data_IF_338561794561
#
_entry.id   IF_338561794561
#
_cell.length_a   1.000
_cell.length_b   1.000
_cell.length_c   1.000
_cell.angle_alpha   90.00
_cell.angle_beta   90.00
_cell.angle_gamma   90.00
#
_symmetry.space_group_name_H-M   'P 1'
#
loop_
_entity.id
_entity.type
_entity.pdbx_description
1 polymer ?
#
# COMPACT_ATOMS: atom_id res chain seq x y z
N UNK A 1 -4.62 -32.57 -37.42
CA UNK A 1 -4.95 -32.48 -36.00
C UNK A 1 -3.81 -32.17 -35.64
N UNK A 2 -2.78 -30.85 -35.55
CA UNK A 2 -1.78 -30.91 -35.27
C UNK A 2 -2.07 -29.64 -33.99
N UNK A 3 -2.54 -30.06 -32.62
CA UNK A 3 -2.37 -29.29 -31.86
C UNK A 3 -1.08 -29.08 -31.56
N UNK A 4 -0.68 -27.69 -31.45
CA UNK A 4 0.81 -27.67 -31.41
C UNK A 4 1.69 -27.96 -29.77
N UNK A 5 2.21 -28.61 -29.23
CA UNK A 5 2.77 -29.26 -28.01
C UNK A 5 2.60 -27.51 -27.26
N UNK A 6 2.89 -26.00 -28.36
CA UNK A 6 3.66 -24.56 -27.55
C UNK A 6 2.12 -24.51 -26.59
N UNK A 7 0.97 -24.76 -26.92
CA UNK A 7 -0.50 -24.53 -25.71
C UNK A 7 -0.66 -24.86 -24.41
N UNK A 8 0.94 -26.09 -23.84
CA UNK A 8 0.60 -26.06 -22.79
C UNK A 8 1.19 -25.89 -21.69
N UNK A 9 2.20 -24.84 -21.79
CA UNK A 9 3.23 -24.24 -21.34
C UNK A 9 2.45 -22.74 -20.54
N UNK A 10 2.22 -22.27 -19.63
CA UNK A 10 2.15 -20.94 -18.95
C UNK A 10 3.09 -19.74 -20.34
N UNK A 11 2.39 -19.16 -20.52
CA UNK A 11 3.33 -18.07 -21.34
C UNK A 11 5.04 -17.40 -20.35
N UNK A 12 5.58 -16.94 -20.65
CA UNK A 12 7.08 -16.48 -19.68
C UNK A 12 6.72 -15.59 -19.46
N UNK A 13 5.73 -14.83 -19.34
CA UNK A 13 5.25 -13.56 -19.21
C UNK A 13 4.19 -13.94 -18.43
N UNK A 14 3.16 -14.68 -17.95
CA UNK A 14 2.37 -15.41 -16.63
C UNK A 14 3.33 -16.15 -15.77
N UNK A 15 4.34 -16.47 -15.91
CA UNK A 15 5.17 -17.12 -14.68
C UNK A 15 5.56 -15.83 -14.17
N UNK A 16 6.34 -14.95 -15.23
CA UNK A 16 7.32 -14.00 -14.71
C UNK A 16 6.05 -12.66 -13.86
N UNK A 17 4.90 -12.84 -13.96
CA UNK A 17 3.65 -11.77 -13.20
C UNK A 17 3.38 -12.79 -11.85
N UNK A 18 3.17 -14.07 -12.12
CA UNK A 18 2.76 -15.05 -10.76
C UNK A 18 4.42 -14.84 -9.83
N UNK A 19 5.43 -15.39 -10.14
CA UNK A 19 6.36 -15.15 -9.24
C UNK A 19 6.50 -13.48 -8.63
N UNK A 20 6.52 -12.56 -9.82
CA UNK A 20 6.33 -10.99 -8.89
C UNK A 20 5.86 -11.06 -7.64
N UNK A 21 4.07 -11.55 -7.81
CA UNK A 21 3.13 -11.36 -6.84
C UNK A 21 3.80 -12.17 -5.83
N UNK A 22 3.65 -13.55 -5.74
CA UNK A 22 4.05 -14.30 -4.77
C UNK A 22 5.08 -13.52 -3.76
N UNK A 23 6.94 -13.21 -4.81
CA UNK A 23 7.53 -12.54 -3.93
C UNK A 23 7.23 -11.44 -3.22
N UNK A 24 6.62 -10.67 -3.91
CA UNK A 24 6.09 -9.49 -3.12
C UNK A 24 5.04 -9.27 -1.75
N UNK A 25 4.47 -10.63 -2.11
CA UNK A 25 3.28 -10.93 -0.87
C UNK A 25 3.92 -11.81 0.15
N UNK A 26 5.35 -12.36 -0.08
CA UNK A 26 6.46 -13.00 1.01
C UNK A 26 7.09 -12.20 1.55
N UNK A 27 7.74 -11.21 0.60
CA UNK A 27 8.25 -9.81 1.22
C UNK A 27 7.54 -9.49 2.32
N UNK A 28 6.38 -8.68 1.89
CA UNK A 28 5.82 -7.68 2.95
C UNK A 28 5.16 -8.47 4.15
N UNK A 29 4.72 -10.28 3.96
CA UNK A 29 4.24 -10.99 5.39
C UNK A 29 5.58 -11.04 6.10
N UNK A 30 6.80 -11.25 5.25
CA UNK A 30 8.21 -11.28 6.14
C UNK A 30 8.68 -10.01 7.08
N UNK A 31 8.51 -8.21 6.21
CA UNK A 31 8.21 -7.38 6.58
C UNK A 31 7.44 -7.34 7.83
N UNK A 32 6.35 -7.83 7.66
CA UNK A 32 5.14 -7.64 8.88
C UNK A 32 5.57 -8.42 10.02
N UNK A 33 6.28 -9.62 9.76
CA UNK A 33 7.00 -10.47 11.08
C UNK A 33 8.32 -9.56 11.62
N UNK A 34 9.04 -9.14 10.73
CA UNK A 34 10.45 -8.60 11.39
C UNK A 34 9.84 -7.21 12.06
N UNK A 35 8.95 -6.07 11.38
CA UNK A 35 8.17 -5.30 12.37
C UNK A 35 8.13 -5.35 13.55
N UNK A 36 7.38 -6.89 14.09
CA UNK A 36 7.16 -6.84 15.55
C UNK A 36 8.20 -6.91 16.15
N UNK A 37 9.39 -7.05 15.93
CA UNK A 37 10.59 -7.20 16.54
C UNK A 37 11.40 -5.77 16.60
N UNK A 38 11.41 -5.58 15.57
CA UNK A 38 12.22 -4.31 15.03
C UNK A 38 11.73 -2.95 15.75
N UNK A 39 10.73 -2.72 15.54
CA UNK A 39 9.98 -1.27 16.21
C UNK A 39 9.35 -1.79 17.81
N UNK A 40 9.76 -0.42 18.48
CA UNK A 40 10.15 -0.84 19.85
C UNK A 40 8.65 0.32 20.33
N UNK A 41 8.64 1.24 19.98
CA UNK A 41 6.88 1.85 20.11
C UNK A 41 6.01 0.92 19.23
N UNK A 42 4.43 0.88 20.29
CA UNK A 42 3.91 -0.03 19.91
C UNK A 42 2.69 0.29 19.10
N UNK A 43 2.55 1.70 18.99
CA UNK A 43 1.81 2.00 18.00
C UNK A 43 2.11 1.94 16.97
N UNK A 44 3.25 2.72 16.78
CA UNK A 44 4.47 2.68 14.99
C UNK A 44 4.33 1.14 14.54
N UNK A 45 4.68 0.13 15.43
CA UNK A 45 4.32 -1.32 15.44
C UNK A 45 3.17 -1.73 15.00
N UNK A 46 2.22 -1.42 15.08
CA UNK A 46 0.88 -2.38 14.80
C UNK A 46 0.26 -1.46 13.46
N UNK A 47 0.57 -0.04 13.59
CA UNK A 47 0.40 0.29 12.06
C UNK A 47 1.38 -0.02 11.10
N UNK A 48 2.70 -0.23 11.28
CA UNK A 48 3.22 -0.71 10.27
C UNK A 48 2.97 -2.27 9.88
N UNK A 49 2.83 -3.23 11.35
CA UNK A 49 2.50 -4.43 10.74
C UNK A 49 1.11 -4.52 9.71
N UNK A 50 -0.04 -3.84 10.29
CA UNK A 50 -1.10 -3.47 9.61
C UNK A 50 -1.07 -3.27 7.72
N UNK A 51 0.13 -2.07 8.01
CA UNK A 51 1.10 -2.05 6.76
C UNK A 51 1.07 -2.82 5.68
N UNK A 52 2.06 -3.93 6.26
CA UNK A 52 2.83 -4.83 5.26
C UNK A 52 1.76 -6.07 5.34
N UNK A 53 0.50 -6.34 6.25
CA UNK A 53 0.28 -7.57 6.30
C UNK A 53 -1.11 -6.77 5.01
N UNK A 54 -1.73 -5.93 5.10
CA UNK A 54 -2.26 -5.03 3.71
C UNK A 54 -2.10 -4.93 2.82
N UNK A 55 -0.49 -4.91 2.71
CA UNK A 55 -0.03 -5.02 1.06
C UNK A 55 0.28 -6.32 0.66
N UNK A 56 0.79 -7.16 1.71
CA UNK A 56 0.95 -8.40 1.09
C UNK A 56 -0.28 -9.30 0.65
N UNK A 57 -1.42 -8.81 1.45
CA UNK A 57 -3.01 -9.68 1.54
C UNK A 57 -3.32 -9.08 -0.26
N UNK A 58 -2.72 -8.07 -0.47
CA UNK A 58 -3.12 -6.95 -1.50
C UNK A 58 -2.56 -7.76 -3.12
N UNK A 59 -1.22 -8.34 -2.42
CA UNK A 59 -0.41 -9.16 -3.34
C UNK A 59 -0.62 -10.72 -3.65
N UNK A 60 -1.09 -10.76 -2.10
CA UNK A 60 -1.66 -12.48 -2.21
C UNK A 60 -3.57 -12.66 -2.86
N UNK A 61 -3.64 -11.38 -3.19
CA UNK A 61 -5.35 -11.46 -4.27
C UNK A 61 -4.97 -11.30 -5.43
N UNK A 62 -3.99 -10.64 -5.78
CA UNK A 62 -3.50 -10.97 -7.76
C UNK A 62 -2.88 -12.28 -7.82
N UNK A 63 -2.27 -13.00 -6.79
CA UNK A 63 -1.88 -14.49 -6.82
C UNK A 63 -2.89 -15.35 -7.42
N UNK A 64 -4.02 -15.13 -6.45
CA UNK A 64 -5.64 -15.88 -6.41
C UNK A 64 -6.22 -15.72 -7.68
N UNK A 65 -6.12 -14.25 -8.21
CA UNK A 65 -6.74 -13.90 -9.35
C UNK A 65 -5.86 -14.82 -10.52
N UNK A 66 -4.93 -14.65 -10.46
CA UNK A 66 -3.77 -15.59 -11.52
C UNK A 66 -4.30 -17.17 -11.38
N UNK A 67 -4.09 -17.71 -10.33
CA UNK A 67 -4.02 -19.02 -10.30
C UNK A 67 -5.69 -19.17 -10.40
N UNK A 68 -6.70 -19.02 -10.42
CA UNK A 68 -8.07 -19.21 -10.34
C UNK A 68 -8.70 -18.99 -11.85
N UNK A 69 -9.41 -20.38 -12.26
CA UNK A 69 -9.32 -20.62 -13.84
C UNK A 69 -10.62 -20.20 -14.36
N UNK A 70 -11.58 -19.29 -13.07
CA UNK A 70 -12.94 -19.49 -13.27
C UNK A 70 -13.53 -18.10 -12.82
N UNK A 71 -14.26 -17.00 -13.91
CA UNK A 71 -14.28 -15.82 -14.28
C UNK A 71 -15.03 -15.10 -12.79
N UNK A 72 -15.90 -15.83 -12.20
CA UNK A 72 -16.45 -15.54 -11.26
C UNK A 72 -14.98 -15.56 -9.84
N UNK A 73 -14.41 -16.39 -10.14
CA UNK A 73 -12.91 -16.52 -8.80
C UNK A 73 -12.20 -15.36 -9.23
N UNK A 74 -11.90 -14.84 -10.48
CA UNK A 74 -10.86 -13.61 -10.84
C UNK A 74 -11.67 -12.46 -10.36
N UNK A 75 -12.98 -12.25 -10.86
CA UNK A 75 -13.67 -11.11 -10.45
C UNK A 75 -13.37 -10.96 -9.01
N UNK A 76 -13.94 -12.10 -7.99
CA UNK A 76 -14.09 -11.90 -6.52
C UNK A 76 -12.87 -11.40 -6.00
N UNK A 77 -11.32 -12.24 -6.31
CA UNK A 77 -10.02 -11.87 -5.85
C UNK A 77 -9.52 -10.29 -6.62
N UNK A 78 -9.81 -10.20 -7.98
CA UNK A 78 -9.06 -8.53 -8.10
C UNK A 78 -9.94 -7.43 -7.32
N UNK A 79 -11.57 -7.74 -6.98
CA UNK A 79 -12.34 -6.91 -6.13
C UNK A 79 -11.82 -7.01 -4.38
N UNK A 80 -11.40 -8.10 -4.17
CA UNK A 80 -10.82 -8.35 -2.31
C UNK A 80 -9.25 -7.84 -2.55
N UNK A 81 -8.63 -7.52 -4.52
CA UNK A 81 -7.57 -6.86 -4.45
C UNK A 81 -7.68 -5.34 -4.71
N UNK A 82 -9.04 -4.77 -4.95
CA UNK A 82 -9.02 -3.29 -4.87
C UNK A 82 -9.28 -2.71 -3.36
N UNK A 83 -10.15 -3.57 -2.46
CA UNK A 83 -10.27 -3.78 -1.23
C UNK A 83 -9.25 -3.48 -0.31
N UNK A 84 -8.65 -4.41 -0.28
CA UNK A 84 -7.48 -4.29 0.50
C UNK A 84 -6.44 -3.68 0.12
N UNK A 85 -5.93 -3.20 -1.14
CA UNK A 85 -5.39 -2.54 -1.49
C UNK A 85 -5.75 -1.00 -1.23
N UNK A 86 -6.86 -0.41 -1.08
CA UNK A 86 -7.17 0.95 -0.68
C UNK A 86 -7.49 0.93 0.75
N UNK A 87 -6.93 -0.17 1.78
CA UNK A 87 -6.90 -0.46 2.98
C UNK A 87 -5.66 -0.37 3.48
N UNK A 88 -4.79 -0.38 2.71
CA UNK A 88 -3.55 -0.06 3.11
C UNK A 88 -2.81 1.69 2.93
N UNK A 89 -3.32 2.24 2.28
CA UNK A 89 -3.70 3.97 2.23
C UNK A 89 -3.96 4.28 3.76
N UNK A 90 -4.85 3.58 4.17
CA UNK A 90 -5.49 4.11 5.67
C UNK A 90 -4.28 3.71 7.08
N UNK A 91 -3.88 2.54 6.82
CA UNK A 91 -2.81 1.96 7.69
C UNK A 91 -1.49 2.77 7.39
N UNK A 92 -1.03 3.14 6.25
CA UNK A 92 0.08 3.85 5.97
C UNK A 92 -0.05 5.40 6.76
N UNK A 93 -1.37 6.09 6.62
CA UNK A 93 -1.83 7.59 7.17
C UNK A 93 -1.61 7.58 8.83
N UNK A 94 -2.23 6.12 9.48
CA UNK A 94 -1.43 5.45 10.47
C UNK A 94 -0.39 5.24 10.98
N UNK A 95 0.14 5.17 10.18
CA UNK A 95 1.80 4.84 10.78
C UNK A 95 2.51 5.81 10.18
N UNK A 96 2.20 7.01 9.80
CA UNK A 96 2.40 7.93 9.80
C UNK A 96 2.29 9.18 10.65
N UNK A 97 1.28 8.98 11.23
CA UNK A 97 0.52 9.70 12.47
C UNK A 97 1.12 8.79 13.75
N UNK A 98 1.54 7.73 13.79
CA UNK A 98 1.88 6.79 15.34
C UNK A 98 3.45 7.54 14.90
N UNK A 99 4.12 7.12 13.76
CA UNK A 99 5.67 7.65 14.03
C UNK A 99 6.18 9.11 14.28
N UNK A 100 5.23 9.77 13.83
CA UNK A 100 5.85 11.42 13.72
C UNK A 100 5.14 11.88 15.17
N UNK A 101 4.54 11.20 15.96
CA UNK A 101 3.80 11.81 17.41
C UNK A 101 2.66 12.58 17.43
N UNK A 102 2.04 12.55 16.54
CA UNK A 102 0.68 12.88 15.96
C UNK A 102 -0.28 11.86 16.52
N UNK A 103 -1.41 12.48 16.48
CA UNK A 103 -2.26 12.33 17.67
C UNK A 103 -3.64 11.89 16.80
N UNK A 104 -3.57 12.22 15.50
CA UNK A 104 -4.55 11.91 14.37
C UNK A 104 -5.42 10.59 14.38
N UNK A 105 -5.06 9.18 14.43
CA UNK A 105 -4.84 8.43 14.25
C UNK A 105 -5.64 7.69 15.64
N UNK A 106 -5.91 8.73 16.66
CA UNK A 106 -6.41 8.57 17.91
C UNK A 106 -8.01 9.51 17.64
N UNK A 107 -8.18 10.29 16.89
CA UNK A 107 -9.13 11.61 17.22
C UNK A 107 -10.13 10.39 16.37
N UNK A 108 -11.18 10.37 17.22
CA UNK A 108 -12.60 9.78 16.83
C UNK A 108 -12.83 10.06 15.38
N UNK A 109 -13.42 11.84 15.38
CA UNK A 109 -13.94 11.82 14.09
C UNK A 109 -12.85 11.89 12.96
N UNK A 110 -11.79 11.98 13.12
CA UNK A 110 -10.83 11.73 12.05
C UNK A 110 -10.78 9.88 11.46
N UNK A 111 -11.05 8.81 12.66
CA UNK A 111 -11.34 7.59 12.06
C UNK A 111 -12.57 7.26 12.03
N UNK A 112 -14.24 7.85 12.39
CA UNK A 112 -15.24 7.95 11.96
C UNK A 112 -15.16 8.40 9.82
N UNK A 113 -14.51 9.39 10.32
CA UNK A 113 -14.39 9.84 8.60
C UNK A 113 -13.54 9.12 7.65
N UNK A 114 -12.69 8.35 8.17
CA UNK A 114 -11.40 7.58 7.42
C UNK A 114 -12.67 6.27 7.21
N UNK A 115 -12.98 5.94 8.36
CA UNK A 115 -14.63 4.40 8.16
C UNK A 115 -15.38 4.87 7.28
N UNK A 116 -15.92 5.67 7.25
CA UNK A 116 -16.95 6.48 6.24
C UNK A 116 -16.42 6.46 4.87
N UNK A 117 -14.93 7.06 4.32
CA UNK A 117 -14.44 6.63 3.66
C UNK A 117 -14.53 5.18 2.53
N UNK A 118 -13.50 4.84 3.71
CA UNK A 118 -13.53 3.70 3.50
C UNK A 118 -14.48 2.24 2.74
N UNK A 119 -15.36 2.42 3.64
CA UNK A 119 -16.81 1.85 3.50
C UNK A 119 -17.66 2.48 2.09
N UNK A 120 -17.80 3.53 1.82
CA UNK A 120 -18.45 4.49 0.93
C UNK A 120 -17.78 3.87 -0.60
N UNK A 121 -16.04 3.92 -0.65
CA UNK A 121 -15.51 3.42 -1.73
C UNK A 121 -15.46 1.76 -1.91
N UNK A 122 -15.47 1.03 -0.91
CA UNK A 122 -15.57 -0.68 -0.65
C UNK A 122 -17.00 -0.72 -1.52
N UNK A 123 -18.25 0.13 -0.98
CA UNK A 123 -19.49 -0.18 -1.29
C UNK A 123 -19.50 -0.45 -2.78
N UNK A 124 -18.81 0.86 -3.44
CA UNK A 124 -18.95 1.51 -5.21
C UNK A 124 -17.85 0.52 -5.49
N UNK A 125 -17.08 -0.48 -4.93
CA UNK A 125 -16.41 -1.59 -5.98
C UNK A 125 -16.74 -2.99 -5.87
N UNK A 126 -17.85 -2.81 -4.31
CA UNK A 126 -18.68 -4.24 -4.54
C UNK A 126 -20.15 -4.32 -5.31
N UNK A 127 -20.36 -2.90 -5.46
CA UNK A 127 -21.76 -2.89 -6.29
C UNK A 127 -21.36 -2.81 -7.93
N UNK A 128 -20.00 -2.77 -8.16
CA UNK A 128 -19.29 -2.33 -9.42
C UNK A 128 -20.09 -3.32 -10.75
N UNK A 129 -20.88 -4.52 -10.10
CA UNK A 129 -21.65 -5.58 -11.40
C UNK A 129 -22.75 -5.00 -11.77
N UNK A 130 -23.17 -4.07 -11.02
CA UNK A 130 -24.68 -3.68 -11.10
C UNK A 130 -24.43 -2.18 -12.05
N UNK A 131 -23.31 -1.23 -11.79
CA UNK A 131 -23.03 0.08 -12.61
C UNK A 131 -21.83 0.41 -13.83
N UNK A 132 -21.14 -0.68 -13.23
CA UNK A 132 -19.86 -0.41 -14.06
C UNK A 132 -18.88 0.38 -14.23
N UNK A 133 -18.97 1.23 -13.64
CA UNK A 133 -18.53 2.76 -12.99
C UNK A 133 -16.88 2.91 -12.44
N UNK A 134 -16.69 1.66 -12.30
CA UNK A 134 -15.36 1.29 -11.31
C UNK A 134 -14.05 0.26 -12.44
N UNK A 135 -14.61 -0.72 -12.79
CA UNK A 135 -13.77 -1.46 -13.62
C UNK A 135 -14.71 -2.67 -14.49
N UNK A 136 -14.78 -2.51 -15.96
CA UNK A 136 -14.83 -4.13 -16.32
C UNK A 136 -13.89 -4.87 -16.33
N UNK A 137 -14.72 -5.89 -16.87
CA UNK A 137 -13.78 -7.11 -16.79
C UNK A 137 -14.09 -8.12 -17.93
N UNK A 138 -13.71 -8.11 -19.38
CA UNK A 138 -13.64 -8.66 -20.69
C UNK A 138 -12.72 -10.20 -20.45
N UNK A 139 -13.51 -10.95 -21.47
CA UNK A 139 -13.16 -12.66 -21.36
C UNK A 139 -12.03 -12.11 -22.65
N UNK A 140 -10.97 -12.61 -22.39
CA UNK A 140 -9.83 -12.98 -23.33
C UNK A 140 -9.37 -14.47 -23.55
N UNK A 141 -9.24 -14.91 -25.08
CA UNK A 141 -8.18 -15.45 -25.19
C UNK A 141 -6.63 -15.56 -25.16
N UNK A 142 -6.46 -15.33 -24.44
CA UNK A 142 -4.85 -14.86 -23.62
C UNK A 142 -4.51 -15.58 -22.19
N UNK A 143 -3.70 -16.00 -22.15
CA UNK A 143 -2.66 -16.53 -20.60
C UNK A 143 -3.57 -16.11 -19.21
N UNK A 144 -4.26 -15.45 -19.36
CA UNK A 144 -4.85 -14.23 -18.21
C UNK A 144 -6.04 -14.31 -18.40
N UNK A 145 -6.78 -14.94 -19.43
CA UNK A 145 -8.54 -15.53 -19.49
C UNK A 145 -9.45 -14.10 -19.59
N UNK A 146 -9.09 -12.88 -18.66
CA UNK A 146 -9.91 -12.00 -18.03
C UNK A 146 -8.79 -10.64 -18.69
N UNK A 147 -9.29 -9.47 -19.34
CA UNK A 147 -8.20 -8.47 -19.41
C UNK A 147 -9.84 -7.37 -18.48
N UNK A 148 -8.83 -6.55 -17.52
CA UNK A 148 -9.31 -5.35 -17.03
C UNK A 148 -9.30 -3.96 -17.17
N UNK A 149 -10.47 -3.58 -17.70
CA UNK A 149 -10.62 -1.84 -17.88
C UNK A 149 -10.87 -0.96 -16.97
N UNK A 150 -9.85 0.09 -16.55
CA UNK A 150 -10.41 1.10 -15.84
C UNK A 150 -11.51 2.69 -15.95
N UNK A 151 -12.13 2.11 -15.23
CA UNK A 151 -13.08 3.21 -15.60
C UNK A 151 -13.23 4.91 -14.69
N UNK A 152 -14.13 5.92 -14.94
CA UNK A 152 -13.72 7.09 -14.21
C UNK A 152 -13.62 6.86 -12.44
N UNK A 153 -14.26 6.36 -12.11
CA UNK A 153 -14.37 6.14 -10.57
C UNK A 153 -12.91 5.59 -10.51
N UNK A 154 -12.34 4.48 -11.24
CA UNK A 154 -11.46 4.39 -10.51
C UNK A 154 -10.38 5.03 -10.47
N UNK A 155 -10.13 6.04 -11.68
CA UNK A 155 -9.13 6.97 -11.07
C UNK A 155 -9.36 8.29 -10.59
N UNK A 156 -10.80 8.26 -10.14
CA UNK A 156 -11.25 9.27 -8.84
C UNK A 156 -10.37 8.77 -7.73
N UNK A 157 -10.94 7.64 -7.02
CA UNK A 157 -10.60 6.91 -6.16
C UNK A 157 -8.78 6.73 -5.63
N UNK A 158 -8.72 6.60 -6.92
CA UNK A 158 -6.71 6.71 -7.16
C UNK A 158 -6.40 7.95 -6.70
N UNK A 159 -6.66 8.73 -7.43
CA UNK A 159 -6.28 10.27 -7.37
C UNK A 159 -6.46 10.81 -5.77
N UNK A 160 -7.69 10.30 -4.87
CA UNK A 160 -7.79 10.11 -3.77
C UNK A 160 -6.90 9.69 -2.66
N UNK A 161 -6.65 8.39 -3.36
CA UNK A 161 -5.55 7.45 -2.23
C UNK A 161 -3.77 7.92 -2.02
N UNK A 162 -3.65 8.32 -3.66
CA UNK A 162 -2.45 9.42 -3.74
C UNK A 162 -2.36 10.16 -3.13
N UNK A 163 -3.10 11.12 -2.74
CA UNK A 163 -3.05 12.65 -2.00
C UNK A 163 -3.28 12.43 -0.59
N UNK A 164 -4.11 11.18 0.24
CA UNK A 164 -3.92 10.97 1.36
C UNK A 164 -2.81 10.18 1.68
N UNK A 165 -1.87 9.67 0.57
CA UNK A 165 -0.40 8.88 0.61
C UNK A 165 0.59 9.72 0.94
N UNK A 166 0.32 10.77 0.40
CA UNK A 166 0.87 12.23 0.26
C UNK A 166 0.84 12.71 1.40
N UNK A 167 -0.11 13.00 1.69
CA UNK A 167 -0.31 13.63 3.44
C UNK A 167 0.67 12.50 4.63
N UNK A 168 0.12 11.64 4.62
CA UNK A 168 1.05 10.58 4.98
C UNK A 168 2.73 11.34 5.15
N UNK A 169 3.25 11.07 3.68
CA UNK A 169 4.52 11.48 3.41
C UNK A 169 5.39 13.04 3.73
N UNK A 170 4.29 13.90 3.69
CA UNK A 170 4.30 14.92 4.93
C UNK A 170 4.19 14.99 5.93
N UNK A 171 4.01 14.53 6.46
CA UNK A 171 4.12 13.82 8.19
C UNK A 171 5.50 13.52 8.25
N UNK A 172 5.71 12.63 7.74
CA UNK A 172 7.50 11.91 7.94
C UNK A 172 8.07 13.13 7.61
N UNK A 173 8.23 14.00 6.49
CA UNK A 173 9.31 15.06 6.04
C UNK A 173 9.30 16.10 7.17
N UNK A 174 8.06 16.53 7.89
CA UNK A 174 7.99 17.32 8.74
C UNK A 174 9.03 17.42 9.98
N UNK A 175 8.91 15.93 10.04
CA UNK A 175 9.67 15.29 11.66
C UNK A 175 11.14 15.15 10.90
N UNK A 176 11.73 14.86 9.92
CA UNK A 176 13.15 14.75 9.29
C UNK A 176 13.29 16.22 9.40
N UNK A 177 12.74 17.25 8.70
CA UNK A 177 13.43 18.98 9.01
C UNK A 177 13.37 19.25 10.32
N UNK A 178 12.83 18.48 11.18
CA UNK A 178 12.72 19.13 12.58
C UNK A 178 13.75 18.44 13.02
N UNK A 179 14.04 17.06 13.25
CA UNK A 179 14.98 16.77 13.76
C UNK A 179 16.72 16.74 12.89
N UNK A 180 16.75 17.65 11.64
CA UNK A 180 18.12 18.15 11.26
C UNK A 180 18.60 17.02 10.19
N UNK A 181 17.51 15.90 10.06
CA UNK A 181 18.22 14.34 9.26
C UNK A 181 18.29 14.48 8.20
N UNK A 182 18.96 13.53 7.67
CA UNK A 182 19.45 13.43 6.13
C UNK A 182 17.49 12.67 5.62
N UNK A 183 16.87 14.02 5.19
CA UNK A 183 16.10 13.39 3.83
C UNK A 183 16.25 12.73 3.35
N UNK A 184 17.50 11.87 2.52
CA UNK A 184 17.70 11.62 1.10
C UNK A 184 16.88 10.09 1.04
N UNK A 185 17.29 9.52 2.03
CA UNK A 185 16.38 8.06 2.09
C UNK A 185 14.91 8.24 1.62
N UNK A 186 14.36 8.68 2.92
CA UNK A 186 12.78 9.31 2.94
C UNK A 186 12.55 9.80 1.35
N UNK A 187 13.34 10.36 0.70
CA UNK A 187 13.34 11.26 -0.67
C UNK A 187 13.09 9.99 -1.70
N UNK A 188 14.03 9.08 -1.42
CA UNK A 188 14.63 7.67 -2.51
C UNK A 188 13.38 7.11 -2.06
N UNK A 189 12.59 6.50 -1.23
CA UNK A 189 11.63 6.05 -0.39
C UNK A 189 10.11 6.76 -1.42
N UNK A 190 10.30 8.16 -1.11
CA UNK A 190 8.65 8.60 -2.03
C UNK A 190 9.07 8.32 -3.37
N UNK A 191 10.46 8.40 -4.20
CA UNK A 191 10.51 8.09 -5.60
C UNK A 191 10.45 6.89 -5.89
N UNK A 192 9.88 6.02 -4.93
CA UNK A 192 9.91 4.52 -5.65
C UNK A 192 8.43 4.24 -5.30
N UNK A 193 7.54 5.29 -4.69
CA UNK A 193 6.28 5.10 -4.84
C UNK A 193 5.73 5.46 -5.90
N UNK A 194 6.09 6.46 -6.63
CA UNK A 194 5.57 7.36 -7.99
C UNK A 194 5.90 5.54 -9.09
N UNK A 195 6.67 4.90 -9.12
CA UNK A 195 7.06 3.31 -10.00
C UNK A 195 5.63 2.72 -9.77
N UNK A 196 4.76 2.93 -9.13
CA UNK A 196 3.55 1.74 -9.12
C UNK A 196 2.14 2.94 -10.34
N UNK A 197 2.24 4.17 -9.84
CA UNK A 197 1.72 5.17 -10.97
C UNK A 197 2.13 4.93 -11.74
N UNK A 198 3.58 5.49 -12.31
CA UNK A 198 4.20 5.44 -13.71
C UNK A 198 4.08 4.19 -14.25
N UNK A 199 4.08 2.83 -13.90
CA UNK A 199 3.69 1.16 -14.31
C UNK A 199 2.00 1.37 -15.03
N UNK A 200 0.89 2.14 -13.96
CA UNK A 200 0.06 2.31 -14.44
C UNK A 200 -0.32 2.90 -15.86
N UNK A 201 0.77 3.97 -15.33
CA UNK A 201 -0.06 5.11 -16.69
C UNK A 201 0.64 4.00 -18.17
N UNK A 202 1.51 3.60 -17.67
CA UNK A 202 2.35 3.05 -19.01
C UNK A 202 1.85 1.41 -19.26
N UNK A 203 0.99 0.65 -18.23
CA UNK A 203 0.12 -0.11 -19.48
C UNK A 203 -1.19 0.42 -19.28
N UNK A 204 -1.74 1.27 -19.44
CA UNK A 204 -2.85 1.99 -19.94
C UNK A 204 -2.39 2.52 -21.26
N UNK A 205 -1.27 3.02 -21.61
CA UNK A 205 -0.83 3.39 -23.21
C UNK A 205 -0.42 2.27 -23.83
N UNK A 206 0.38 1.13 -22.82
CA UNK A 206 0.90 0.30 -24.07
C UNK A 206 0.60 -1.09 -23.44
N UNK A 207 -0.81 -1.64 -24.81
CA UNK A 207 -1.59 -2.44 -24.47
C UNK A 207 -0.88 -3.98 -24.56
N UNK A 208 -0.04 -4.00 -25.06
CA UNK A 208 1.00 -5.33 -24.83
C UNK A 208 1.66 -5.73 -23.60
N UNK A 209 1.75 -4.87 -22.57
CA UNK A 209 1.72 -4.87 -21.05
C UNK A 209 0.52 -5.11 -20.64
N UNK A 210 0.19 -6.43 -20.19
CA UNK A 210 -0.54 -6.45 -19.16
C UNK A 210 -1.38 -5.39 -18.82
N UNK A 211 -2.68 -5.26 -18.77
CA UNK A 211 -3.63 -4.43 -17.76
C UNK A 211 -3.81 -5.16 -16.63
N UNK A 212 -2.88 -4.75 -16.11
CA UNK A 212 -2.85 -5.91 -14.48
C UNK A 212 -2.32 -4.77 -14.03
N UNK A 213 -3.18 -3.96 -12.60
CA UNK A 213 -2.67 -3.36 -11.71
C UNK A 213 -1.31 -3.77 -11.20
N UNK A 214 -0.11 -2.64 -11.65
CA UNK A 214 1.16 -3.44 -11.30
C UNK A 214 1.35 -2.76 -9.83
N UNK A 215 0.66 -1.70 -8.76
CA UNK A 215 0.64 -1.27 -7.30
C UNK A 215 1.05 -2.12 -6.67
N UNK A 216 0.24 -2.97 -6.43
CA UNK A 216 1.18 -4.06 -5.20
C UNK A 216 2.95 -4.44 -5.50
N UNK A 217 3.32 -4.70 -6.75
CA UNK A 217 4.54 -4.70 -6.80
C UNK A 217 5.39 -3.82 -6.10
N UNK A 218 4.96 -2.38 -6.79
CA UNK A 218 5.60 -0.94 -6.26
C UNK A 218 5.37 -0.82 -4.73
N UNK A 219 3.80 -1.44 -4.29
CA UNK A 219 3.57 -1.12 -2.31
C UNK A 219 4.69 -2.23 -2.20
N UNK A 220 5.02 -3.24 -2.71
CA UNK A 220 5.81 -4.08 -1.79
C UNK A 220 7.23 -3.69 -1.85
N UNK A 221 7.97 -3.11 -2.90
CA UNK A 221 9.19 -3.08 -2.75
C UNK A 221 8.96 -1.77 -1.97
N UNK A 222 8.69 -0.91 -1.86
CA UNK A 222 8.42 0.45 -1.03
C UNK A 222 8.75 0.02 0.25
N UNK A 223 7.44 -1.03 0.73
CA UNK A 223 7.27 -1.73 2.19
C UNK A 223 8.78 -2.80 2.41
N UNK A 224 9.52 -3.21 1.80
CA UNK A 224 10.61 -3.90 1.80
C UNK A 224 11.16 -2.29 2.14
N UNK A 225 11.88 -1.42 1.53
CA UNK A 225 12.25 -0.38 1.58
C UNK A 225 11.81 0.46 2.62
N UNK A 226 11.25 0.83 3.00
CA UNK A 226 10.85 1.30 4.37
C UNK A 226 10.92 0.65 5.63
N UNK A 227 11.26 -0.67 5.65
CA UNK A 227 11.42 -1.34 7.26
C UNK A 227 13.30 -1.38 7.02
N UNK A 228 13.50 -1.27 5.53
CA UNK A 228 14.63 -1.25 6.10
C UNK A 228 15.95 0.27 6.42
N UNK A 229 14.83 1.32 5.77
CA UNK A 229 15.03 2.70 6.23
C UNK A 229 14.79 2.81 7.99
N UNK A 230 13.32 1.86 8.27
CA UNK A 230 13.37 2.29 9.56
C UNK A 230 14.00 1.70 10.42
N UNK A 231 14.49 0.33 10.11
CA UNK A 231 15.55 -0.26 11.45
C UNK A 231 17.13 0.65 11.11
N UNK A 232 17.75 1.11 10.25
CA UNK A 232 18.30 2.31 10.08
C UNK A 232 18.55 3.60 10.14
N UNK A 233 18.03 4.59 10.60
CA UNK A 233 17.61 5.95 10.10
C UNK A 233 16.44 6.26 11.29
N UNK A 234 15.03 5.70 10.33
CA UNK A 234 13.66 6.17 11.22
C UNK A 234 14.13 6.23 12.91
N UNK A 235 14.16 4.79 13.50
CA UNK A 235 14.71 4.42 14.98
C UNK A 235 15.32 5.66 14.99
N UNK A 236 16.34 6.19 15.05
CA UNK A 236 16.83 7.18 15.30
C UNK A 236 16.66 8.47 15.47
N UNK A 237 15.78 8.89 14.49
CA UNK A 237 15.05 10.29 14.02
C UNK A 237 14.12 10.14 15.25
N UNK A 238 13.16 9.04 15.36
CA UNK A 238 11.95 9.13 16.44
C UNK A 238 12.77 9.74 17.77
N UNK A 239 13.80 8.98 18.25
CA UNK A 239 14.42 8.82 19.47
C UNK A 239 14.71 10.15 19.52
N UNK A 240 15.58 10.80 18.73
CA UNK A 240 16.04 12.51 18.74
C UNK A 240 14.79 13.51 18.68
N UNK A 241 13.62 13.34 17.78
CA UNK A 241 12.98 14.02 18.06
C UNK A 241 11.68 13.99 19.40
N UNK A 242 11.71 12.64 20.23
CA UNK A 242 11.50 12.29 21.21
C UNK A 242 11.79 13.31 22.56
N UNK A 243 13.23 13.40 22.28
CA UNK A 243 14.16 14.09 23.45
C UNK A 243 14.31 15.61 22.96
N UNK A 244 13.55 15.98 22.23
CA UNK A 244 13.67 17.54 21.52
C UNK A 244 12.37 18.11 22.45
N UNK A 245 11.61 17.21 22.62
CA UNK A 245 10.20 17.53 23.01
C UNK A 245 10.31 18.22 25.03
N UNK A 246 9.53 19.58 24.93
CA UNK A 246 10.02 19.79 25.84
C UNK A 246 9.97 19.12 27.22
N UNK A 247 10.60 18.53 28.46
CA UNK A 247 10.35 18.19 29.26
C UNK A 247 9.97 18.97 30.07
N UNK A 248 8.31 19.22 30.79
CA UNK A 248 7.82 20.20 31.87
C UNK A 248 8.32 19.61 33.23
N UNK A 249 9.23 20.12 33.49
CA UNK A 249 9.75 20.28 34.83
C UNK A 249 9.26 20.72 35.61
N UNK A 250 7.86 19.84 36.70
CA UNK A 250 7.51 20.50 37.36
C UNK A 250 8.36 20.66 38.92
N UNK A 251 8.96 21.37 39.13
CA UNK A 251 9.32 21.77 40.38
C UNK A 251 8.72 20.96 42.04
N UNK A 252 9.27 20.73 42.74
CA UNK A 252 8.83 20.01 44.24
C UNK A 252 7.83 21.47 44.46
N UNK A 253 7.49 22.73 44.20
CA UNK A 253 6.91 23.43 44.95
C UNK A 253 5.63 23.81 43.63
N UNK A 254 5.12 22.43 43.21
CA UNK A 254 3.97 23.11 41.94
C UNK A 254 4.06 24.25 41.05
N UNK A 255 5.91 24.43 40.37
CA UNK A 255 5.16 25.79 39.56
C UNK A 255 5.96 25.18 38.40
N UNK A 256 5.80 25.27 37.51
CA UNK A 256 6.16 25.28 36.00
C UNK A 256 7.03 25.87 35.46
N UNK A 257 8.34 25.70 35.18
CA UNK A 257 9.45 26.12 35.18
C UNK A 257 10.23 25.66 33.82
N UNK A 258 9.29 26.41 32.35
CA UNK A 258 9.43 26.33 31.01
C UNK A 258 11.05 26.64 31.06
#
# INVERSE_FOLDING_TARGET
>A
MTGSLIDTFPSLTYVGYLLAFVVAAVVCLGAGWRARSAVSDPETRRALTWFFLGSGGWAGAYVGFLLVETALGKHLFYQLSLIVGFGTVFAWLWFCSAYSGRTLHRNRTVQWFAAAVYLAVTGLKVTNPWHGLYYGLEPTGGAFGLVVTHETLYWVVMAVAYALSAAGYLMIYELFLKAEANVGPLAALTGLTALPAAFNVIGHVEPSLLDITHEPLGVSVFAAGLLFVYETQLSVVQLAGSAQAPSLTVGGEGRIRG
#
